data_IF_492971779444
#
_entry.id   IF_492971779444
#
_cell.length_a   1.000
_cell.length_b   1.000
_cell.length_c   1.000
_cell.angle_alpha   90.00
_cell.angle_beta   90.00
_cell.angle_gamma   90.00
#
_symmetry.space_group_name_H-M   'P 1'
#
loop_
_entity.id
_entity.type
_entity.pdbx_description
1 polymer ?
#
# COMPACT_ATOMS: atom_id res chain seq x y z
N UNK A 1 -5.49 4.03 20.63
CA UNK A 1 -6.84 4.11 20.73
C UNK A 1 -7.25 3.29 19.29
N UNK A 2 -8.78 3.12 20.05
CA UNK A 2 -9.47 2.23 18.74
C UNK A 2 -9.33 2.79 17.43
N UNK A 3 -9.44 2.20 16.08
CA UNK A 3 -9.20 2.37 15.03
C UNK A 3 -10.76 3.75 14.98
N UNK A 4 -10.09 4.45 13.76
CA UNK A 4 -11.27 5.58 13.72
C UNK A 4 -12.43 5.20 13.20
N UNK A 5 -13.88 6.25 12.87
CA UNK A 5 -14.58 5.71 12.23
C UNK A 5 -14.37 5.64 10.81
N UNK A 6 -14.80 5.01 9.86
CA UNK A 6 -14.83 4.96 8.47
C UNK A 6 -14.99 5.85 7.98
N UNK A 7 -16.75 6.68 8.54
CA UNK A 7 -17.37 7.53 7.90
C UNK A 7 -16.85 9.28 8.54
N UNK A 8 -16.41 9.82 7.72
CA UNK A 8 -16.12 10.91 8.01
C UNK A 8 -15.61 11.82 7.25
N UNK A 9 -15.92 13.30 6.99
CA UNK A 9 -15.38 14.14 5.88
C UNK A 9 -14.22 14.14 5.26
N UNK A 10 -13.98 13.90 3.66
CA UNK A 10 -12.52 13.66 2.90
C UNK A 10 -12.65 14.72 2.39
N UNK A 11 -11.52 15.08 1.96
CA UNK A 11 -11.14 16.43 0.85
C UNK A 11 -10.24 15.79 -0.23
N UNK A 12 -11.10 16.19 -1.19
CA UNK A 12 -10.23 15.65 -2.68
C UNK A 12 -10.05 16.45 -3.42
N UNK A 13 -8.87 16.51 -4.22
CA UNK A 13 -8.41 17.13 -5.36
C UNK A 13 -8.55 16.63 -6.88
N UNK A 14 -9.44 17.05 -7.96
CA UNK A 14 -9.46 16.91 -9.09
C UNK A 14 -8.35 17.84 -9.84
N UNK A 15 -7.77 17.22 -10.77
CA UNK A 15 -7.24 17.28 -11.60
C UNK A 15 -6.55 16.69 -13.72
N UNK A 16 -6.14 17.27 -14.21
CA UNK A 16 -6.09 16.20 -15.58
C UNK A 16 -4.63 15.80 -15.43
N UNK A 17 -4.06 14.75 -15.76
CA UNK A 17 -3.08 14.09 -16.07
C UNK A 17 -2.16 15.17 -16.79
N UNK A 18 -1.20 15.59 -16.35
CA UNK A 18 -0.38 16.60 -16.59
C UNK A 18 0.69 15.65 -17.70
N UNK A 19 0.90 14.45 -17.79
CA UNK A 19 1.84 13.86 -18.62
C UNK A 19 1.17 13.46 -20.09
N UNK A 20 0.04 13.88 -20.46
CA UNK A 20 -0.79 14.13 -21.68
C UNK A 20 -1.40 15.49 -21.70
N UNK A 21 -1.02 16.67 -21.75
CA UNK A 21 -1.73 17.98 -21.52
C UNK A 21 -2.58 17.89 -22.56
N UNK A 22 -2.48 16.98 -23.97
CA UNK A 22 -3.85 17.75 -25.10
C UNK A 22 -4.32 16.68 -24.88
N UNK A 23 -5.01 15.65 -24.01
CA UNK A 23 -5.76 14.91 -24.13
C UNK A 23 -6.27 14.70 -22.65
N UNK A 24 -7.56 15.03 -22.15
CA UNK A 24 -7.99 14.84 -21.20
C UNK A 24 -8.39 13.65 -20.79
N UNK A 25 -8.04 13.14 -21.65
CA UNK A 25 -8.09 11.50 -21.55
C UNK A 25 -8.53 10.74 -19.84
N UNK A 26 -7.10 11.19 -19.42
CA UNK A 26 -7.17 10.99 -17.90
C UNK A 26 -7.66 11.87 -16.42
N UNK A 27 -7.97 11.75 -15.79
CA UNK A 27 -8.28 12.79 -14.56
C UNK A 27 -7.82 12.20 -13.51
N UNK A 28 -6.88 13.02 -12.26
CA UNK A 28 -6.66 12.15 -11.08
C UNK A 28 -7.46 12.56 -10.14
N UNK A 29 -7.83 11.95 -9.17
CA UNK A 29 -8.58 12.03 -7.98
C UNK A 29 -7.90 11.78 -6.90
N UNK A 30 -7.71 12.67 -6.24
CA UNK A 30 -6.60 12.42 -5.14
C UNK A 30 -7.24 12.91 -3.38
N UNK A 31 -6.96 11.91 -2.75
CA UNK A 31 -7.54 11.79 -0.99
C UNK A 31 -6.47 12.93 -0.31
N UNK A 32 -6.79 14.24 -0.53
CA UNK A 32 -5.91 15.02 0.17
C UNK A 32 -5.84 15.13 2.11
N UNK A 33 -6.76 14.21 2.36
CA UNK A 33 -7.11 13.81 3.95
C UNK A 33 -6.28 13.08 4.43
N UNK A 34 -6.24 11.50 3.48
CA UNK A 34 -5.39 10.89 3.51
C UNK A 34 -3.84 10.98 2.99
N UNK A 35 -3.56 11.27 1.99
CA UNK A 35 -2.20 12.02 1.89
C UNK A 35 -1.45 13.08 2.19
N UNK A 36 -2.15 13.63 3.12
CA UNK A 36 -1.56 14.80 4.18
C UNK A 36 -1.53 14.48 5.81
N UNK A 37 -2.14 13.09 5.67
CA UNK A 37 -2.15 12.46 7.18
C UNK A 37 -0.45 12.42 7.70
N UNK A 38 -0.65 11.80 8.82
CA UNK A 38 0.70 10.91 9.69
C UNK A 38 0.98 9.81 9.61
N UNK A 39 0.16 8.88 8.90
CA UNK A 39 -0.07 7.44 8.43
C UNK A 39 1.57 7.06 8.22
N UNK A 40 2.03 6.05 8.96
CA UNK A 40 3.23 5.72 8.83
C UNK A 40 3.56 4.06 8.97
N UNK A 41 4.38 3.30 8.41
CA UNK A 41 4.08 1.89 8.21
C UNK A 41 5.34 1.39 9.99
N UNK A 42 4.38 0.78 10.89
CA UNK A 42 4.93 0.44 11.97
C UNK A 42 5.24 -0.85 11.72
N UNK A 43 5.47 -1.60 11.15
CA UNK A 43 6.09 -2.87 11.27
C UNK A 43 7.27 -3.26 11.91
N UNK A 44 7.03 -4.17 12.84
CA UNK A 44 8.11 -4.49 13.65
C UNK A 44 8.22 -3.31 14.68
N UNK A 45 7.42 -2.43 14.98
CA UNK A 45 7.60 -1.20 15.82
C UNK A 45 6.13 -1.19 16.58
N UNK A 46 5.03 -2.12 16.57
CA UNK A 46 3.63 -1.78 17.11
C UNK A 46 3.05 -2.38 16.28
N UNK A 47 2.83 -2.33 15.21
CA UNK A 47 1.95 -3.35 14.18
C UNK A 47 1.38 -4.39 15.24
N UNK A 48 0.56 -4.64 15.11
CA UNK A 48 -0.29 -5.88 15.50
C UNK A 48 -1.23 -6.86 14.70
N UNK A 49 -0.66 -6.66 13.43
CA UNK A 49 -1.32 -7.77 12.51
C UNK A 49 -2.55 -7.37 12.02
N UNK A 50 -3.23 -7.74 10.98
CA UNK A 50 -4.35 -7.74 10.93
C UNK A 50 -5.98 -9.08 11.54
N UNK A 51 -4.66 -9.80 12.07
CA UNK A 51 -5.88 -10.95 13.10
C UNK A 51 -4.85 -11.17 14.37
N UNK A 52 -6.05 -11.03 15.60
CA UNK A 52 -5.49 -11.46 16.88
C UNK A 52 -4.81 -12.33 17.52
N UNK A 53 -5.24 -13.33 16.90
CA UNK A 53 -4.42 -14.41 16.89
C UNK A 53 -2.54 -14.34 16.41
N UNK A 54 -2.60 -13.49 15.22
CA UNK A 54 -1.28 -13.73 14.55
C UNK A 54 -0.59 -12.06 14.65
N UNK A 55 -0.07 -11.58 15.88
CA UNK A 55 0.37 -10.35 15.62
C UNK A 55 1.46 -10.12 15.14
N UNK A 56 2.58 -10.78 14.96
CA UNK A 56 3.86 -10.39 14.49
C UNK A 56 3.34 -10.67 12.67
N UNK A 57 2.29 -10.73 12.38
CA UNK A 57 2.45 -10.85 11.00
C UNK A 57 2.11 -10.27 9.93
N UNK A 58 1.53 -8.54 10.42
CA UNK A 58 1.14 -7.81 9.85
C UNK A 58 0.12 -7.88 9.05
N UNK A 59 0.27 -7.14 7.65
CA UNK A 59 -0.93 -7.43 6.45
C UNK A 59 0.08 -8.58 5.89
N UNK A 60 0.93 -9.07 6.30
CA UNK A 60 1.46 -10.41 5.28
C UNK A 60 0.45 -11.58 5.09
N UNK A 61 -0.74 -11.55 6.29
CA UNK A 61 -0.99 -13.20 6.67
C UNK A 61 -1.83 -13.73 5.30
N UNK A 62 -2.13 -13.40 4.41
CA UNK A 62 -3.15 -13.84 3.60
C UNK A 62 -2.25 -14.16 2.23
N UNK A 63 -1.00 -14.06 2.43
CA UNK A 63 -0.11 -13.76 1.11
C UNK A 63 -0.24 -12.64 0.57
N UNK A 64 -0.14 -12.74 -1.09
CA UNK A 64 -0.23 -11.57 -2.18
C UNK A 64 -0.61 -12.00 -3.46
N UNK A 65 -1.55 -11.37 -3.68
CA UNK A 65 -2.06 -11.69 -5.01
C UNK A 65 -1.31 -10.61 -5.79
N UNK A 66 -0.72 -11.57 -7.54
CA UNK A 66 0.09 -10.81 -7.79
C UNK A 66 -1.30 -9.52 -9.03
N UNK A 67 -0.97 -8.45 -9.16
CA UNK A 67 -1.48 -7.41 -10.17
C UNK A 67 -1.50 -7.85 -11.86
N UNK A 68 -0.52 -8.47 -12.18
CA UNK A 68 -0.45 -8.42 -13.13
C UNK A 68 0.49 -10.33 -13.50
N UNK A 69 1.18 -10.54 -14.48
CA UNK A 69 2.18 -11.82 -14.82
C UNK A 69 2.99 -10.63 -14.94
N UNK A 70 3.44 -9.67 -15.06
CA UNK A 70 4.91 -9.17 -14.99
C UNK A 70 4.75 -9.11 -13.40
N UNK A 71 3.93 -8.67 -12.39
CA UNK A 71 4.11 -8.21 -11.37
C UNK A 71 5.13 -9.74 -10.68
N UNK A 72 4.08 -10.55 -11.28
CA UNK A 72 4.19 -12.26 -10.75
C UNK A 72 6.09 -12.29 -10.88
N UNK A 73 5.98 -12.41 -12.56
CA UNK A 73 7.57 -12.07 -12.91
C UNK A 73 8.52 -11.66 -12.23
N UNK A 74 8.43 -10.17 -12.04
CA UNK A 74 9.57 -9.86 -11.03
C UNK A 74 9.86 -9.71 -9.56
N UNK A 75 8.49 -10.55 -8.72
CA UNK A 75 8.92 -11.08 -7.75
C UNK A 75 9.52 -12.57 -7.64
N UNK A 76 9.66 -12.87 -8.88
CA UNK A 76 10.13 -14.36 -9.31
C UNK A 76 11.67 -14.30 -9.82
N UNK A 77 11.58 -13.20 -9.93
CA UNK A 77 13.33 -12.78 -9.93
C UNK A 77 14.09 -12.28 -8.70
N UNK A 78 13.03 -11.81 -7.97
CA UNK A 78 13.72 -11.12 -7.00
C UNK A 78 13.67 -12.51 -5.53
N UNK A 79 12.82 -13.11 -5.62
CA UNK A 79 12.75 -14.85 -4.97
C UNK A 79 14.02 -15.65 -5.21
N UNK A 80 14.70 -15.72 -6.51
CA UNK A 80 15.60 -16.31 -6.77
C UNK A 80 17.24 -15.26 -5.92
N UNK A 81 16.89 -14.12 -5.45
CA UNK A 81 18.36 -13.80 -5.28
C UNK A 81 18.36 -13.38 -3.45
N UNK A 82 17.26 -14.41 -3.24
CA UNK A 82 16.95 -14.87 -1.54
C UNK A 82 17.96 -16.33 -1.45
N UNK A 83 18.60 -16.31 -0.34
CA UNK A 83 19.49 -17.58 0.46
C UNK A 83 18.50 -17.54 2.01
N UNK A 84 19.13 -19.28 2.03
CA UNK A 84 18.92 -19.41 3.16
C UNK A 84 18.80 -18.74 4.61
N UNK A 85 20.16 -17.77 4.03
CA UNK A 85 20.51 -17.08 5.47
C UNK A 85 19.63 -15.65 5.45
N UNK A 86 18.27 -15.32 4.56
CA UNK A 86 17.71 -14.27 4.33
C UNK A 86 16.39 -14.00 4.27
N UNK A 87 15.72 -15.56 4.00
CA UNK A 87 14.40 -16.22 3.97
C UNK A 87 14.22 -17.67 4.68
N UNK A 88 13.89 -17.57 5.69
CA UNK A 88 13.52 -18.48 6.65
C UNK A 88 12.86 -19.60 5.92
N UNK A 89 11.78 -19.53 5.06
CA UNK A 89 11.31 -20.76 4.68
C UNK A 89 11.61 -20.77 3.34
N UNK A 90 13.30 -20.54 2.56
CA UNK A 90 13.86 -20.37 1.47
C UNK A 90 13.71 -22.42 0.90
N UNK A 91 14.00 -22.93 1.82
CA UNK A 91 13.90 -24.37 1.43
C UNK A 91 12.36 -24.66 0.64
N UNK A 92 11.36 -24.18 1.58
CA UNK A 92 10.12 -24.71 1.40
C UNK A 92 9.74 -23.65 -0.21
N UNK A 93 10.11 -22.82 0.04
CA UNK A 93 9.66 -21.82 -0.97
C UNK A 93 10.46 -22.09 -2.35
N UNK A 94 11.51 -22.41 -2.37
CA UNK A 94 12.56 -22.74 -3.28
C UNK A 94 11.89 -23.05 -4.98
N UNK A 95 11.99 -22.44 -6.04
CA UNK A 95 11.64 -22.73 -7.74
C UNK A 95 10.20 -22.52 -7.75
N UNK A 96 9.41 -22.42 -8.23
CA UNK A 96 7.55 -21.73 -7.94
C UNK A 96 7.12 -22.48 -7.03
N UNK A 97 7.07 -23.05 -5.54
CA UNK A 97 6.78 -23.62 -4.34
C UNK A 97 6.34 -22.62 -3.55
N UNK A 98 6.96 -20.94 -3.66
CA UNK A 98 6.67 -19.61 -3.38
C UNK A 98 5.20 -19.08 -4.09
N UNK A 99 4.50 -20.16 -4.85
CA UNK A 99 3.45 -19.33 -5.78
C UNK A 99 2.55 -20.59 -5.69
N UNK A 100 1.03 -19.84 -4.77
CA UNK A 100 -0.19 -20.39 -5.12
C UNK A 100 -1.41 -19.93 -6.55
N UNK A 101 -2.73 -20.73 -6.02
CA UNK A 101 -3.31 -20.12 -6.97
C UNK A 101 -4.61 -20.21 -5.84
N UNK A 102 -5.39 -19.36 -5.63
CA UNK A 102 -6.62 -19.15 -4.71
C UNK A 102 -7.86 -20.14 -5.36
N UNK A 103 -8.86 -20.28 -4.83
CA UNK A 103 -10.25 -21.18 -5.15
C UNK A 103 -10.28 -20.14 -6.87
N UNK A 104 -10.26 -19.06 -6.66
CA UNK A 104 -10.90 -19.01 -7.95
C UNK A 104 -9.88 -19.11 -9.48
N UNK A 105 -8.00 -19.14 -8.84
CA UNK A 105 -7.66 -19.97 -9.75
C UNK A 105 -6.68 -18.39 -10.11
N UNK A 106 -6.40 -17.47 -9.76
CA UNK A 106 -5.68 -16.21 -9.31
C UNK A 106 -4.32 -16.38 -8.79
N UNK A 107 -3.21 -15.96 -9.20
CA UNK A 107 -2.02 -16.09 -8.51
C UNK A 107 -1.51 -15.57 -7.59
N UNK A 108 -1.45 -16.07 -6.18
CA UNK A 108 -0.27 -15.22 -4.93
C UNK A 108 0.69 -16.19 -4.74
N UNK A 109 1.24 -15.01 -3.96
CA UNK A 109 2.62 -15.97 -2.95
C UNK A 109 1.79 -16.78 -1.88
N UNK A 110 2.63 -18.24 -1.92
CA UNK A 110 1.83 -19.27 -0.83
C UNK A 110 1.36 -18.34 0.74
N UNK A 111 1.12 -19.37 1.11
CA UNK A 111 0.58 -19.03 2.33
C UNK A 111 1.47 -20.48 3.25
N UNK A 112 2.43 -20.32 4.03
CA UNK A 112 2.78 -21.01 4.52
C UNK A 112 3.18 -20.98 5.94
N UNK A 113 2.37 -21.90 6.82
CA UNK A 113 2.42 -22.09 8.55
C UNK A 113 1.72 -20.65 8.79
N UNK A 114 0.42 -20.14 7.91
CA UNK A 114 -0.55 -19.53 8.35
C UNK A 114 -0.06 -18.06 7.54
N UNK A 115 1.20 -17.48 7.27
CA UNK A 115 1.74 -16.22 6.32
C UNK A 115 1.95 -16.68 5.01
N UNK A 116 2.25 -15.39 4.50
CA UNK A 116 2.86 -15.33 3.37
C UNK A 116 4.20 -16.03 3.44
N UNK A 117 4.77 -17.18 2.67
CA UNK A 117 5.89 -17.38 2.47
C UNK A 117 7.05 -16.28 2.74
N UNK A 118 7.31 -15.83 2.25
CA UNK A 118 8.10 -14.77 2.10
C UNK A 118 8.01 -13.48 3.61
N UNK A 119 7.35 -13.89 4.85
CA UNK A 119 7.36 -13.62 5.56
C UNK A 119 8.46 -14.78 6.94
N UNK A 120 9.59 -13.68 7.21
CA UNK A 120 10.75 -14.28 7.97
C UNK A 120 9.56 -13.89 9.55
N UNK A 121 9.63 -14.69 10.42
CA UNK A 121 9.32 -14.56 11.65
C UNK A 121 10.20 -14.41 12.69
N UNK A 122 9.42 -13.82 13.64
CA UNK A 122 10.48 -13.41 15.08
C UNK A 122 11.67 -14.29 15.56
N UNK A 123 13.16 -13.71 15.68
CA UNK A 123 13.60 -14.89 16.04
C UNK A 123 14.33 -15.29 15.10
N UNK A 124 14.34 -14.90 13.98
CA UNK A 124 15.09 -15.30 12.50
C UNK A 124 16.23 -14.37 12.77
N UNK A 125 17.80 -15.19 12.45
CA UNK A 125 18.75 -15.00 12.16
C UNK A 125 19.05 -13.87 11.06
N UNK A 126 18.44 -14.11 10.02
CA UNK A 126 18.20 -13.21 8.78
C UNK A 126 17.36 -11.95 8.67
N UNK A 127 17.36 -11.30 9.89
CA UNK A 127 15.91 -10.08 10.18
C UNK A 127 14.61 -11.16 10.14
N UNK A 128 13.61 -10.56 10.79
CA UNK A 128 12.32 -10.47 10.91
C UNK A 128 11.29 -9.20 9.79
N UNK A 129 10.24 -10.06 9.26
CA UNK A 129 9.46 -9.21 8.20
C UNK A 129 9.96 -9.89 6.72
N UNK A 130 8.98 -8.70 5.84
CA UNK A 130 8.99 -9.81 4.70
C UNK A 130 10.52 -9.85 3.84
N UNK A 131 11.22 -10.96 3.69
CA UNK A 131 12.25 -11.27 2.88
C UNK A 131 12.88 -10.07 2.68
N UNK A 132 11.81 -9.92 1.03
CA UNK A 132 11.73 -9.14 -0.05
C UNK A 132 12.20 -7.77 0.25
N UNK A 133 11.17 -7.16 1.01
CA UNK A 133 11.31 -6.01 1.57
C UNK A 133 13.07 -5.73 2.22
N UNK A 134 13.57 -6.97 3.45
CA UNK A 134 14.95 -7.09 3.14
C UNK A 134 15.73 -7.57 2.12
N UNK A 135 15.60 -7.49 1.10
CA UNK A 135 16.24 -8.04 0.11
C UNK A 135 16.19 -6.50 -0.35
N UNK A 136 15.54 -5.67 -0.77
CA UNK A 136 15.57 -4.51 -1.00
C UNK A 136 16.80 -3.10 -0.45
N UNK A 137 16.21 -3.45 1.35
CA UNK A 137 17.29 -2.85 1.70
C UNK A 137 18.66 -2.79 1.64
N UNK A 138 19.19 -4.44 1.91
CA UNK A 138 20.53 -5.08 1.64
C UNK A 138 21.04 -4.75 0.23
N UNK A 139 20.57 -4.34 -0.54
CA UNK A 139 20.90 -3.86 -1.87
C UNK A 139 20.50 -2.60 -2.11
N UNK A 140 20.25 -1.98 -1.19
CA UNK A 140 20.17 -0.14 -1.63
C UNK A 140 18.78 0.25 -2.61
N UNK A 141 17.71 -0.86 -2.74
CA UNK A 141 16.87 -0.80 -3.44
C UNK A 141 16.04 -0.11 -3.08
N UNK A 142 14.91 0.67 -3.71
CA UNK A 142 13.22 0.76 -3.08
C UNK A 142 12.79 -0.63 -3.17
N UNK A 143 11.90 -0.57 -2.04
CA UNK A 143 10.76 -1.90 -1.90
C UNK A 143 9.84 -2.29 -3.11
N UNK A 144 9.32 -1.22 -3.57
CA UNK A 144 8.55 -1.46 -4.61
C UNK A 144 8.91 -2.51 -6.48
N UNK A 145 10.69 -2.17 -5.76
CA UNK A 145 10.99 -2.80 -6.86
C UNK A 145 10.99 -4.46 -6.58
N UNK A 146 10.93 -4.85 -5.14
CA UNK A 146 11.08 -5.76 -4.98
C UNK A 146 10.08 -6.85 -4.28
N UNK A 147 9.25 -6.17 -3.79
CA UNK A 147 7.53 -6.24 -3.19
C UNK A 147 6.31 -6.64 -4.56
N UNK A 148 5.65 -7.80 -4.19
CA UNK A 148 4.24 -7.77 -4.98
C UNK A 148 3.86 -5.98 -5.28
N UNK A 149 3.48 -5.89 -6.54
CA UNK A 149 2.30 -4.71 -6.29
C UNK A 149 1.20 -4.11 -4.92
N UNK A 150 0.52 -5.61 -4.90
CA UNK A 150 -0.61 -5.02 -3.60
C UNK A 150 0.44 -5.32 -2.40
N UNK A 151 1.19 -5.61 -2.09
CA UNK A 151 2.40 -5.56 -0.76
C UNK A 151 2.83 -3.91 -0.51
N UNK A 152 3.73 -3.46 -1.80
CA UNK A 152 3.79 -2.41 -1.41
C UNK A 152 3.12 -0.85 -1.83
N UNK A 153 2.00 -1.23 -2.19
CA UNK A 153 0.85 -0.25 -2.43
C UNK A 153 0.31 -0.09 -1.01
N UNK A 154 -0.14 -1.09 -0.33
CA UNK A 154 -0.64 -1.17 1.25
C UNK A 154 -0.17 0.47 2.01
N UNK A 155 -0.66 0.78 2.69
CA UNK A 155 -2.44 1.25 2.50
C UNK A 155 -2.76 2.48 1.13
N UNK A 156 -2.08 2.70 0.41
CA UNK A 156 -2.55 3.63 -0.47
C UNK A 156 -3.25 2.84 -1.40
N UNK A 157 -4.20 3.14 -1.80
CA UNK A 157 -5.45 2.69 -3.15
C UNK A 157 -5.47 3.36 -4.58
N UNK A 158 -5.08 2.35 -5.28
CA UNK A 158 -5.72 2.87 -6.67
C UNK A 158 -6.91 1.99 -6.84
N UNK A 159 -7.16 3.43 -7.79
CA UNK A 159 -8.57 2.38 -8.44
C UNK A 159 -9.02 2.98 -10.07
N UNK A 160 -9.62 2.75 -10.67
CA UNK A 160 -9.75 3.04 -12.45
C UNK A 160 -11.53 3.07 -12.26
N UNK A 161 -11.66 4.48 -12.91
CA UNK A 161 -13.37 4.11 -13.29
C UNK A 161 -13.85 4.97 -14.59
N UNK A 162 -14.20 5.22 -15.69
CA UNK A 162 -14.73 5.78 -16.78
C UNK A 162 -15.98 6.58 -16.47
N UNK A 163 -15.76 7.68 -16.81
CA UNK A 163 -16.62 9.15 -16.70
C UNK A 163 -17.12 10.02 -17.75
N UNK A 164 -18.48 9.68 -17.83
CA UNK A 164 -19.03 10.13 -18.68
C UNK A 164 -19.99 11.46 -18.41
N UNK A 165 -19.38 12.58 -18.20
CA UNK A 165 -20.23 13.97 -17.97
C UNK A 165 -21.12 14.30 -19.27
N UNK A 166 -21.74 15.40 -18.43
CA UNK A 166 -23.63 15.60 -19.09
C UNK A 166 -23.25 16.34 -20.25
N UNK A 167 -22.20 17.10 -20.75
CA UNK A 167 -21.85 17.07 -22.08
C UNK A 167 -21.27 15.87 -22.73
N UNK A 168 -21.32 15.18 -22.25
CA UNK A 168 -20.44 13.99 -23.31
C UNK A 168 -19.51 13.50 -23.53
N UNK A 169 -18.04 14.14 -22.69
CA UNK A 169 -17.08 14.22 -22.78
C UNK A 169 -16.83 13.18 -22.06
N UNK A 170 -15.76 11.91 -22.06
CA UNK A 170 -15.47 10.90 -21.69
C UNK A 170 -13.86 10.83 -21.08
N UNK A 171 -13.66 9.97 -19.66
CA UNK A 171 -12.32 10.49 -19.45
C UNK A 171 -12.03 8.98 -18.40
N UNK A 172 -11.12 8.77 -18.05
CA UNK A 172 -10.84 7.68 -17.77
C UNK A 172 -10.19 8.28 -15.96
N UNK A 173 -11.40 8.30 -14.94
CA UNK A 173 -10.45 8.51 -13.39
C UNK A 173 -9.79 7.54 -12.80
N UNK A 174 -8.52 8.20 -12.35
CA UNK A 174 -7.43 7.28 -11.92
C UNK A 174 -7.60 8.02 -9.94
N UNK A 175 -8.14 7.38 -9.04
CA UNK A 175 -8.30 7.73 -7.71
C UNK A 175 -7.30 7.18 -7.15
N UNK A 176 -6.26 8.19 -6.30
CA UNK A 176 -5.68 7.68 -5.32
C UNK A 176 -6.09 7.93 -4.15
N UNK A 177 -5.81 7.15 -3.00
CA UNK A 177 -6.98 6.91 -1.70
C UNK A 177 -6.34 6.25 -0.47
N UNK A 178 -7.01 6.35 0.86
CA UNK A 178 -6.87 5.75 1.71
C UNK A 178 -7.29 4.28 1.34
N UNK A 179 -6.13 2.94 1.65
CA UNK A 179 -7.02 1.78 1.33
C UNK A 179 -7.14 1.63 2.88
N UNK A 180 -8.28 1.64 3.29
CA UNK A 180 -9.53 1.50 4.41
C UNK A 180 -9.57 -0.24 4.24
N UNK A 181 -10.33 -0.58 5.64
CA UNK A 181 -10.44 -1.99 5.72
C UNK A 181 -11.69 -2.54 4.45
N UNK A 182 -12.59 -1.11 3.99
CA UNK A 182 -13.60 -1.66 3.16
C UNK A 182 -12.73 -2.07 1.38
N UNK A 183 -11.49 -1.73 1.46
CA UNK A 183 -10.75 -1.83 0.34
C UNK A 183 -10.42 -3.47 0.08
N UNK A 184 -10.96 -4.21 1.51
CA UNK A 184 -10.18 -5.59 1.42
C UNK A 184 -11.72 -6.61 1.53
N UNK A 185 -12.89 -6.04 1.08
CA UNK A 185 -14.22 -6.20 0.39
C UNK A 185 -14.77 -6.89 1.83
N UNK A 186 -15.83 -7.65 1.71
CA UNK A 186 -16.37 -7.98 3.30
C UNK A 186 -16.24 -8.83 4.10
N UNK A 187 -14.67 -8.76 3.96
CA UNK A 187 -13.65 -9.63 4.68
C UNK A 187 -12.64 -8.82 5.40
N UNK A 188 -12.95 -7.63 5.45
CA UNK A 188 -12.30 -6.72 6.16
C UNK A 188 -12.98 -6.31 7.01
N UNK A 189 -14.31 -6.24 7.64
CA UNK A 189 -14.56 -6.07 8.49
C UNK A 189 -14.41 -7.40 9.70
N UNK A 190 -13.82 -8.58 8.93
CA UNK A 190 -13.38 -9.16 10.22
C UNK A 190 -11.78 -9.23 10.85
N UNK A 191 -11.37 -7.63 10.12
CA UNK A 191 -10.04 -7.89 10.21
C UNK A 191 -10.01 -7.40 12.04
N UNK A 192 -8.83 -8.01 12.71
CA UNK A 192 -9.13 -7.21 14.07
C UNK A 192 -8.30 -5.98 14.67
N UNK A 193 -7.49 -5.65 13.87
CA UNK A 193 -6.52 -4.58 13.81
C UNK A 193 -5.89 -4.17 12.13
N UNK A 194 -6.11 -2.77 11.62
CA UNK A 194 -5.97 -2.35 10.72
C UNK A 194 -5.31 -0.69 10.43
N UNK A 195 -3.60 -0.63 9.93
CA UNK A 195 -2.87 0.40 9.80
C UNK A 195 -3.53 1.98 9.79
N UNK A 196 -4.47 1.66 8.32
CA UNK A 196 -4.72 2.97 7.92
C UNK A 196 -5.53 3.66 8.65
N UNK A 197 -6.55 3.53 9.31
CA UNK A 197 -7.77 3.49 10.48
C UNK A 197 -7.12 3.86 12.05
N UNK A 198 -5.92 2.80 12.39
CA UNK A 198 -5.69 2.99 13.50
C UNK A 198 -4.32 4.41 14.33
N UNK A 199 -5.02 4.59 15.22
CA UNK A 199 -4.30 5.93 15.80
C UNK A 199 -2.64 5.67 16.13
N UNK A 200 -2.16 4.49 16.30
CA UNK A 200 -0.82 3.75 16.69
C UNK A 200 -0.23 3.90 15.31
N UNK A 201 -0.60 4.18 14.24
CA UNK A 201 0.51 4.12 12.78
C UNK A 201 0.47 5.64 12.30
N UNK A 202 -0.64 6.67 13.12
CA UNK A 202 -0.24 8.16 12.36
C UNK A 202 0.75 8.68 13.64
N UNK A 203 1.84 8.39 13.32
CA UNK A 203 2.79 9.34 14.55
C UNK A 203 4.00 9.23 13.34
N UNK A 204 3.99 9.15 12.32
CA UNK A 204 5.05 9.86 11.41
C UNK A 204 5.30 11.19 10.83
N UNK A 205 6.45 11.23 11.09
CA UNK A 205 7.48 12.70 11.12
C UNK A 205 6.76 13.61 9.68
N UNK A 206 6.25 12.97 8.60
CA UNK A 206 6.20 13.64 7.24
C UNK A 206 4.96 12.82 6.90
N UNK A 207 4.16 13.78 6.43
CA UNK A 207 2.37 13.76 5.70
C UNK A 207 2.77 12.21 4.57
N UNK A 208 2.19 11.44 4.45
CA UNK A 208 2.21 10.18 3.52
C UNK A 208 2.36 10.63 1.88
N UNK A 209 2.00 11.64 1.37
CA UNK A 209 2.76 12.10 0.20
C UNK A 209 4.32 12.33 0.11
N UNK A 210 5.06 12.91 1.04
CA UNK A 210 6.40 12.55 1.13
C UNK A 210 7.11 11.78 1.82
N UNK A 211 6.51 10.64 2.85
CA UNK A 211 7.14 9.59 2.91
C UNK A 211 7.26 8.30 2.01
N UNK A 212 5.88 8.37 1.22
CA UNK A 212 5.62 7.30 0.19
C UNK A 212 5.79 7.74 -1.10
N UNK A 213 6.87 8.93 -1.20
CA UNK A 213 7.16 9.59 -3.04
C UNK A 213 7.41 8.61 -4.02
N UNK A 214 7.72 7.81 -3.22
CA UNK A 214 8.64 6.83 -4.74
C UNK A 214 7.27 6.00 -4.90
N UNK A 215 6.66 5.30 -4.14
CA UNK A 215 5.14 4.50 -4.23
C UNK A 215 4.53 5.13 -5.60
N UNK A 216 3.89 6.75 -4.81
CA UNK A 216 3.34 7.73 -5.99
C UNK A 216 3.67 8.03 -6.90
N UNK A 217 4.89 7.95 -7.24
CA UNK A 217 5.64 8.12 -8.50
C UNK A 217 5.58 7.22 -9.18
N UNK A 218 5.54 5.77 -8.51
CA UNK A 218 5.30 4.43 -9.70
C UNK A 218 3.72 4.37 -9.55
N UNK A 219 3.20 5.04 -9.06
CA UNK A 219 1.13 4.80 -8.89
C UNK A 219 1.21 5.46 -9.95
N UNK A 220 1.76 7.02 -10.36
CA UNK A 220 0.96 8.05 -11.53
C UNK A 220 1.83 8.70 -12.17
N UNK A 221 3.39 8.55 -11.95
CA UNK A 221 4.18 8.94 -12.86
C UNK A 221 4.82 10.19 -12.17
N UNK A 222 5.88 10.66 -12.81
CA UNK A 222 6.57 11.98 -12.13
C UNK A 222 5.92 13.04 -12.07
N UNK A 223 5.17 13.69 -13.90
CA UNK A 223 4.75 14.83 -13.55
C UNK A 223 3.85 14.99 -12.74
N UNK A 224 2.59 13.67 -12.78
CA UNK A 224 1.11 14.05 -11.50
C UNK A 224 1.47 13.47 -10.33
N UNK A 225 3.12 13.12 -10.02
CA UNK A 225 3.17 13.64 -8.45
C UNK A 225 3.60 14.54 -8.47
N UNK A 226 4.16 15.60 -9.13
CA UNK A 226 4.59 16.44 -8.67
C UNK A 226 3.22 17.64 -8.72
N UNK A 227 2.24 17.81 -9.50
CA UNK A 227 1.09 18.18 -9.60
C UNK A 227 0.58 17.56 -8.09
N UNK A 228 0.88 16.59 -7.56
CA UNK A 228 0.25 16.68 -6.29
C UNK A 228 0.66 17.62 -5.29
N UNK A 229 1.82 17.37 -5.21
CA UNK A 229 2.78 17.75 -3.89
C UNK A 229 2.40 19.10 -3.98
N UNK A 230 2.16 19.89 -5.08
CA UNK A 230 1.42 21.51 -4.77
C UNK A 230 0.45 21.41 -4.11
N UNK A 231 -0.76 20.50 -4.11
CA UNK A 231 -2.25 20.56 -4.36
C UNK A 231 -1.88 20.16 -2.58
N UNK A 232 -1.28 19.34 -2.01
CA UNK A 232 -1.08 18.96 -0.57
C UNK A 232 -0.25 20.01 -0.15
N UNK A 233 0.56 21.00 -0.27
CA UNK A 233 1.73 21.72 0.25
C UNK A 233 0.02 22.60 0.39
N UNK A 234 -0.49 23.14 -0.67
CA UNK A 234 -1.69 24.48 -0.67
C UNK A 234 -2.57 24.11 0.49
N UNK A 235 -2.90 22.63 0.21
CA UNK A 235 -4.03 22.09 1.68
C UNK A 235 -3.34 22.30 3.15
N UNK A 236 -2.02 21.68 2.80
CA UNK A 236 -1.44 22.24 4.42
C UNK A 236 -1.72 23.49 4.46
N UNK A 237 -1.22 24.28 3.99
CA UNK A 237 -1.23 25.83 3.80
C UNK A 237 -2.04 26.44 3.78
N UNK A 238 -3.27 25.70 4.12
CA UNK A 238 -4.66 26.61 3.91
C UNK A 238 -4.76 26.57 5.69
N UNK A 239 -4.14 25.66 6.40
CA UNK A 239 -4.66 25.32 7.71
C UNK A 239 -6.17 25.45 8.05
N UNK A 240 -6.88 24.48 7.06
CA UNK A 240 -7.97 23.83 7.12
C UNK A 240 -7.97 22.95 8.04
N UNK A 241 -9.22 23.13 9.32
CA UNK A 241 -9.42 22.00 10.25
C UNK A 241 -10.32 20.79 9.53
N UNK A 242 -11.08 21.26 8.35
CA UNK A 242 -11.68 20.49 7.76
C UNK A 242 -11.62 19.49 6.93
N UNK A 243 -11.33 18.25 7.59
CA UNK A 243 -11.09 16.69 6.70
C UNK A 243 -9.44 16.87 7.13
N UNK A 244 -8.92 17.15 8.34
CA UNK A 244 -7.98 16.29 8.89
C UNK A 244 -8.34 14.45 9.34
N UNK A 245 -7.13 13.94 9.15
CA UNK A 245 -7.47 12.61 9.24
C UNK A 245 -7.50 12.14 10.49
N UNK A 246 -8.91 11.85 10.65
CA UNK A 246 -9.36 11.91 12.44
C UNK A 246 -8.33 10.66 13.32
N UNK A 247 -7.61 9.76 12.78
CA UNK A 247 -6.62 8.90 13.60
C UNK A 247 -5.49 9.78 13.60
N UNK A 248 -5.25 11.18 12.99
CA UNK A 248 -3.98 11.88 13.25
C UNK A 248 -3.91 12.64 14.61
N UNK A 249 -2.74 12.66 15.58
CA UNK A 249 -2.44 13.80 16.59
C UNK A 249 -3.90 14.97 16.01
N UNK A 250 -4.49 15.33 17.07
CA UNK A 250 -5.29 16.31 17.47
C UNK A 250 -4.13 18.02 17.75
N UNK A 251 -3.54 19.14 16.92
CA UNK A 251 -2.66 19.77 17.09
C UNK A 251 -3.42 20.49 18.32
#
# INVERSE_FOLDING_TARGET
MPEVDLVFPRAWVEFPDPADPTDPAQVFRCDLTWLTSRWTCIFGSGCQGIYADRPDDGCCTLGAHFSDKDDQRRVGRQAKELTPATWQFHADGQGKRWLERDEDGAAKTAVHEGACIFLNRPGFLGGEGCALHGLALRTGRHFVETKPDVCWQLPIRRTFRDVTLADGTEHTEVSIAEYDRRGWGPGGHDLDWYCSGNTEAHVGLEPVYVSSARELVELMGQPAYDALVGHCEAHLASRSALALHPADPRV
#
